data_IF_298787194864
#
_entry.id   IF_298787194864
#
_cell.length_a   1.000
_cell.length_b   1.000
_cell.length_c   1.000
_cell.angle_alpha   90.00
_cell.angle_beta   90.00
_cell.angle_gamma   90.00
#
_symmetry.space_group_name_H-M   'P 1'
#
loop_
_entity.id
_entity.type
_entity.pdbx_description
1 polymer ?
#
# COMPACT_ATOMS: atom_id res chain seq x y z
N UNK A 1 17.28 42.34 -39.89
CA UNK A 1 17.37 40.87 -39.62
C UNK A 1 17.77 40.34 -38.58
N UNK A 2 17.20 40.09 -36.98
CA UNK A 2 17.89 39.85 -36.26
C UNK A 2 16.93 38.58 -35.89
N UNK A 3 18.22 37.38 -35.52
CA UNK A 3 17.59 36.18 -35.38
C UNK A 3 17.51 35.86 -33.72
N UNK A 4 16.65 35.97 -33.77
CA UNK A 4 15.84 35.15 -32.31
C UNK A 4 15.79 33.84 -32.35
N UNK A 5 16.68 32.90 -31.51
CA UNK A 5 16.36 31.73 -31.47
C UNK A 5 15.95 31.40 -30.12
N UNK A 6 14.83 30.69 -30.02
CA UNK A 6 13.91 30.34 -27.99
C UNK A 6 14.70 29.86 -27.79
N UNK A 7 15.09 29.98 -26.19
CA UNK A 7 16.13 29.81 -25.64
C UNK A 7 14.83 28.68 -24.68
N UNK A 8 15.02 27.40 -24.83
CA UNK A 8 14.67 25.99 -23.94
C UNK A 8 14.70 26.35 -22.44
N UNK A 9 14.04 27.29 -21.75
CA UNK A 9 13.72 27.02 -20.46
C UNK A 9 13.56 25.80 -20.11
N UNK A 10 14.50 25.20 -19.36
CA UNK A 10 14.20 23.96 -18.65
C UNK A 10 13.51 24.12 -17.24
N UNK A 11 12.04 23.87 -17.41
CA UNK A 11 11.51 23.91 -16.60
C UNK A 11 11.73 23.30 -15.44
N UNK A 12 12.72 23.74 -14.50
CA UNK A 12 12.36 23.73 -13.08
C UNK A 12 11.60 23.07 -12.36
N UNK A 13 11.42 21.69 -11.93
CA UNK A 13 10.73 21.24 -10.98
C UNK A 13 10.76 21.36 -9.99
N UNK A 14 10.32 22.51 -9.22
CA UNK A 14 9.74 23.26 -7.86
C UNK A 14 8.73 22.31 -7.41
N UNK A 15 9.32 21.07 -6.62
CA UNK A 15 8.72 20.40 -5.71
C UNK A 15 7.63 21.13 -4.55
N UNK A 16 6.98 21.50 -4.33
CA UNK A 16 6.10 21.38 -3.86
C UNK A 16 5.78 20.35 -2.51
N UNK A 17 6.81 21.02 -1.24
CA UNK A 17 7.29 19.95 -0.08
C UNK A 17 6.21 18.88 0.65
N UNK A 18 4.82 18.99 0.28
CA UNK A 18 3.52 18.73 1.10
C UNK A 18 3.21 17.25 0.69
N UNK A 19 3.82 16.59 -0.16
CA UNK A 19 3.27 14.83 -0.20
C UNK A 19 3.47 14.21 0.52
N UNK A 20 5.01 14.24 0.68
CA UNK A 20 5.61 13.53 1.63
C UNK A 20 5.72 13.33 2.81
N UNK A 21 5.43 14.35 3.84
CA UNK A 21 5.26 14.58 5.15
C UNK A 21 4.66 14.03 5.97
N UNK A 22 3.30 14.31 5.25
CA UNK A 22 2.39 14.21 6.01
C UNK A 22 1.16 12.77 6.42
N UNK A 23 2.34 11.60 6.00
CA UNK A 23 1.60 10.39 6.35
C UNK A 23 2.68 9.47 7.03
N UNK A 24 3.50 10.65 7.91
CA UNK A 24 4.28 9.28 8.58
C UNK A 24 3.83 9.86 9.96
N UNK A 25 3.01 9.50 11.55
CA UNK A 25 2.94 9.13 12.67
C UNK A 25 4.11 9.23 13.32
N UNK A 26 4.50 10.72 13.78
CA UNK A 26 5.75 10.79 14.31
C UNK A 26 5.06 9.84 15.86
N UNK A 27 6.10 8.51 15.83
CA UNK A 27 5.76 7.36 17.10
C UNK A 27 6.96 6.38 17.24
N UNK A 28 8.56 6.65 16.89
CA UNK A 28 9.46 5.99 16.98
C UNK A 28 10.59 6.76 17.77
N UNK A 29 10.40 7.50 18.73
CA UNK A 29 11.23 7.92 19.68
C UNK A 29 11.08 7.53 21.10
N UNK A 30 11.40 6.67 22.12
CA UNK A 30 11.22 6.47 23.34
C UNK A 30 11.72 4.77 23.84
N UNK A 31 12.72 4.67 24.10
CA UNK A 31 13.01 3.82 25.47
C UNK A 31 12.54 3.05 25.65
N UNK A 32 13.11 1.87 26.18
CA UNK A 32 12.75 0.58 26.75
C UNK A 32 11.92 0.95 28.42
N UNK A 33 10.92 0.04 28.47
CA UNK A 33 11.25 -0.53 30.05
C UNK A 33 10.48 -1.85 30.17
N UNK A 34 11.44 -2.72 30.79
CA UNK A 34 11.05 -3.51 30.92
C UNK A 34 10.10 -4.00 32.47
N UNK A 35 9.12 -4.61 32.19
CA UNK A 35 8.00 -4.73 33.59
C UNK A 35 7.49 -6.36 33.50
N UNK A 36 8.18 -7.29 34.33
CA UNK A 36 7.41 -8.43 34.26
C UNK A 36 6.27 -8.35 34.92
N UNK A 37 5.28 -9.02 34.62
CA UNK A 37 4.29 -9.68 35.12
C UNK A 37 3.94 -11.17 35.14
N UNK A 38 4.63 -11.90 36.71
CA UNK A 38 4.16 -13.04 36.99
C UNK A 38 2.37 -13.37 37.59
N UNK A 39 1.75 -13.69 36.86
CA UNK A 39 0.30 -14.02 37.06
C UNK A 39 0.37 -15.85 37.41
N UNK A 40 0.31 -16.48 38.73
CA UNK A 40 0.19 -18.04 39.13
C UNK A 40 -1.54 -17.96 39.06
N UNK A 41 -1.48 -19.27 38.54
CA UNK A 41 -2.74 -20.45 38.73
C UNK A 41 -4.01 -20.49 39.62
N UNK A 42 -5.03 -20.82 39.50
CA UNK A 42 -5.61 -21.55 40.03
C UNK A 42 -6.65 -22.31 39.33
N UNK A 43 -6.17 -23.65 39.37
CA UNK A 43 -7.54 -24.90 38.93
C UNK A 43 -7.91 -25.44 39.99
N UNK A 44 -9.14 -25.13 40.13
CA UNK A 44 -10.06 -26.84 40.87
C UNK A 44 -10.62 -27.78 40.22
N UNK A 45 -10.35 -28.78 41.04
CA UNK A 45 -10.72 -30.13 40.77
C UNK A 45 -12.37 -30.61 41.25
N UNK A 46 -13.00 -30.87 40.79
CA UNK A 46 -14.48 -31.21 41.63
C UNK A 46 -14.37 -32.75 40.90
N UNK A 47 -14.75 -34.30 42.21
CA UNK A 47 -15.12 -35.49 42.37
C UNK A 47 -16.72 -35.47 41.66
N UNK A 48 -16.64 -37.11 41.45
CA UNK A 48 -17.96 -37.21 41.48
C UNK A 48 -17.80 -38.39 40.66
N UNK A 49 -18.50 -39.41 40.23
CA UNK A 49 -18.58 -40.63 41.25
C UNK A 49 -19.50 -41.34 40.73
N UNK A 50 -19.43 -42.88 40.51
CA UNK A 50 -20.52 -43.75 40.35
C UNK A 50 -20.64 -44.44 39.00
N UNK A 51 -20.16 -45.31 38.66
CA UNK A 51 -21.42 -46.53 39.02
C UNK A 51 -21.04 -47.50 37.67
N UNK A 52 -20.23 -48.66 38.08
CA UNK A 52 -20.45 -50.02 37.08
C UNK A 52 -21.62 -50.92 37.08
N UNK A 53 -22.33 -51.66 35.82
CA UNK A 53 -21.70 -52.77 36.30
C UNK A 53 -21.77 -53.76 34.96
N UNK A 54 -21.14 -54.60 34.92
CA UNK A 54 -20.44 -56.11 34.47
C UNK A 54 -22.19 -56.22 33.39
N UNK A 55 -21.26 -56.46 32.39
CA UNK A 55 -21.73 -58.45 31.66
C UNK A 55 -21.02 -58.53 30.31
N UNK A 56 -20.21 -59.49 30.74
CA UNK A 56 -19.33 -59.95 29.47
C UNK A 56 -20.80 -60.80 28.62
N UNK A 57 -20.54 -61.16 27.39
CA UNK A 57 -20.22 -62.45 27.11
C UNK A 57 -19.45 -63.13 26.34
N UNK A 58 -18.88 -64.05 26.08
CA UNK A 58 -18.31 -65.57 25.78
C UNK A 58 -18.16 -64.86 24.05
N UNK A 59 -16.79 -65.09 23.40
CA UNK A 59 -16.69 -65.80 21.87
C UNK A 59 -16.61 -67.40 21.45
N UNK A 60 -17.45 -67.21 20.00
CA UNK A 60 -17.02 -68.44 20.06
C UNK A 60 -15.38 -68.26 18.74
N UNK A 61 -14.79 -68.86 18.52
CA UNK A 61 -13.46 -69.63 18.28
C UNK A 61 -14.00 -69.54 16.47
N UNK A 62 -12.54 -68.97 15.69
CA UNK A 62 -12.85 -69.52 14.27
C UNK A 62 -13.03 -68.76 13.39
N UNK A 63 -12.05 -67.47 12.67
CA UNK A 63 -11.14 -68.00 11.27
C UNK A 63 -10.25 -67.11 11.25
N UNK A 64 -8.89 -67.89 10.79
CA UNK A 64 -7.63 -66.76 10.41
C UNK A 64 -7.61 -66.68 8.99
N UNK A 65 -7.82 -65.09 9.42
CA UNK A 65 -7.93 -65.04 8.03
C UNK A 65 -6.80 -63.75 7.68
N UNK A 66 -5.88 -63.83 7.50
CA UNK A 66 -4.28 -63.16 6.85
C UNK A 66 -4.92 -62.10 5.79
N UNK A 67 -5.75 -61.06 6.47
CA UNK A 67 -5.47 -59.56 6.18
C UNK A 67 -4.06 -58.80 5.92
N UNK A 68 -3.55 -59.22 4.70
CA UNK A 68 -2.09 -58.53 4.19
C UNK A 68 -2.53 -56.93 4.08
N UNK A 69 -2.22 -56.51 5.03
CA UNK A 69 -2.42 -54.94 5.15
C UNK A 69 -1.55 -54.31 4.41
N UNK A 70 -1.45 -54.53 3.03
CA UNK A 70 -0.63 -53.47 1.93
C UNK A 70 -0.83 -52.00 2.75
N UNK A 71 0.10 -51.61 3.42
CA UNK A 71 0.16 -50.22 4.01
C UNK A 71 0.80 -49.42 2.68
N UNK A 72 -0.23 -48.42 2.05
CA UNK A 72 -0.28 -48.11 0.99
C UNK A 72 0.36 -46.36 1.92
N UNK A 73 1.97 -46.24 1.60
CA UNK A 73 2.20 -45.23 1.84
C UNK A 73 1.96 -44.32 0.76
N UNK A 74 1.04 -43.38 0.41
CA UNK A 74 1.33 -42.29 -0.49
C UNK A 74 2.83 -41.79 -0.09
N UNK A 75 3.15 -42.16 -1.22
CA UNK A 75 4.85 -40.94 -1.24
C UNK A 75 3.70 -39.86 -1.60
N UNK A 76 4.06 -39.07 -0.50
CA UNK A 76 4.05 -37.58 -1.01
C UNK A 76 5.44 -37.65 -2.26
N UNK A 77 5.06 -37.53 -3.05
CA UNK A 77 6.16 -36.61 -3.73
C UNK A 77 6.62 -35.31 -3.53
N UNK A 78 7.21 -35.05 -2.44
CA UNK A 78 7.21 -33.15 -2.00
C UNK A 78 7.85 -32.74 -3.55
N UNK A 79 7.00 -32.02 -4.04
CA UNK A 79 7.03 -31.32 -5.81
C UNK A 79 7.90 -30.37 -4.61
N UNK A 80 9.12 -30.44 -4.79
CA UNK A 80 10.52 -29.33 -4.40
C UNK A 80 9.64 -27.89 -4.96
N UNK A 81 9.17 -27.54 -4.09
CA UNK A 81 8.74 -26.44 -5.14
C UNK A 81 10.02 -25.14 -4.88
N UNK A 82 10.18 -24.37 -6.22
CA UNK A 82 11.43 -23.75 -6.34
C UNK A 82 11.27 -22.78 -5.63
N UNK A 83 12.09 -22.59 -4.65
CA UNK A 83 12.97 -22.01 -3.55
C UNK A 83 13.25 -20.64 -4.09
N UNK A 84 12.25 -19.78 -4.11
CA UNK A 84 12.01 -17.95 -4.51
C UNK A 84 12.85 -17.31 -3.46
N UNK A 85 13.14 -16.22 -3.81
CA UNK A 85 14.17 -14.49 -2.95
C UNK A 85 13.75 -13.50 -3.87
N UNK A 86 14.70 -12.71 -3.58
CA UNK A 86 14.65 -11.42 -4.01
C UNK A 86 15.84 -10.94 -3.43
N UNK A 87 16.18 -9.53 -4.48
CA UNK A 87 17.27 -8.81 -4.12
C UNK A 87 17.40 -7.88 -3.56
N UNK A 88 17.59 -7.00 -2.36
CA UNK A 88 18.09 -6.35 -1.58
C UNK A 88 18.70 -4.99 -2.05
N UNK A 89 19.79 -5.78 -3.05
CA UNK A 89 20.63 -4.55 -3.33
C UNK A 89 20.73 -4.85 -5.44
N UNK A 90 20.68 -3.88 -5.99
CA UNK A 90 21.46 -4.22 -7.49
C UNK A 90 22.52 -4.99 -7.48
N UNK A 91 22.06 -6.62 -8.46
CA UNK A 91 23.01 -7.12 -8.95
C UNK A 91 23.65 -7.79 -10.22
N UNK A 92 24.24 -7.61 -10.27
CA UNK A 92 24.98 -8.32 -11.35
C UNK A 92 24.60 -9.84 -11.60
N UNK A 93 23.84 -10.87 -12.63
CA UNK A 93 24.19 -12.35 -12.50
C UNK A 93 25.18 -12.43 -13.13
N UNK A 94 26.14 -13.66 -13.45
CA UNK A 94 27.19 -14.28 -13.82
C UNK A 94 27.14 -15.23 -14.35
N UNK A 95 28.08 -15.18 -15.34
CA UNK A 95 27.81 -17.27 -15.71
C UNK A 95 28.38 -18.28 -14.58
N UNK A 96 29.24 -17.69 -13.96
CA UNK A 96 30.07 -18.58 -12.90
C UNK A 96 30.22 -17.65 -11.40
N UNK A 97 30.42 -18.44 -10.08
CA UNK A 97 30.48 -17.86 -8.94
C UNK A 97 32.11 -17.35 -8.64
N UNK A 98 32.52 -16.07 -9.63
CA UNK A 98 33.26 -15.16 -9.37
C UNK A 98 33.02 -14.18 -10.08
N UNK A 99 33.82 -13.57 -9.03
CA UNK A 99 33.44 -11.60 -9.71
C UNK A 99 34.13 -11.52 -10.99
N UNK A 100 35.14 -12.18 -11.84
CA UNK A 100 35.86 -12.11 -12.56
C UNK A 100 35.13 -12.63 -13.99
N UNK A 101 33.65 -13.08 -14.17
CA UNK A 101 33.57 -13.64 -15.18
C UNK A 101 32.07 -12.92 -16.10
N UNK A 102 32.36 -13.66 -16.86
CA UNK A 102 31.15 -12.88 -17.93
C UNK A 102 29.96 -12.38 -17.05
N UNK A 103 29.26 -11.12 -17.61
CA UNK A 103 28.16 -10.40 -17.07
C UNK A 103 27.32 -10.82 -18.03
N UNK A 104 26.01 -11.58 -17.72
CA UNK A 104 24.65 -11.61 -18.56
C UNK A 104 23.80 -11.08 -18.11
N UNK A 105 23.47 -9.99 -17.44
CA UNK A 105 22.76 -9.26 -17.07
C UNK A 105 22.63 -8.80 -15.72
N UNK A 106 21.79 -7.41 -15.44
CA UNK A 106 21.92 -6.72 -14.14
C UNK A 106 20.62 -7.06 -13.55
N UNK A 107 20.10 -7.77 -12.35
CA UNK A 107 19.15 -7.79 -11.78
C UNK A 107 18.50 -6.41 -10.57
N UNK A 108 17.40 -5.83 -10.86
CA UNK A 108 17.44 -4.60 -10.05
C UNK A 108 16.65 -4.78 -8.50
N UNK A 109 16.49 -3.60 -7.41
CA UNK A 109 16.29 -4.54 -6.09
C UNK A 109 14.73 -4.32 -6.43
N UNK A 110 14.15 -5.50 -5.40
CA UNK A 110 13.27 -6.05 -5.29
C UNK A 110 12.60 -7.09 -6.38
N UNK A 111 13.90 -7.16 -7.34
CA UNK A 111 13.57 -8.81 -8.47
C UNK A 111 13.68 -9.94 -7.74
N UNK A 112 12.41 -10.74 -8.26
CA UNK A 112 11.63 -11.87 -8.18
C UNK A 112 13.05 -13.05 -8.65
N UNK A 113 13.51 -13.54 -7.88
CA UNK A 113 14.54 -14.84 -8.24
C UNK A 113 14.21 -16.15 -8.13
N UNK A 114 14.49 -17.47 -8.70
CA UNK A 114 14.34 -18.63 -8.60
C UNK A 114 15.56 -19.15 -8.14
N UNK A 115 15.39 -19.23 -7.14
CA UNK A 115 16.83 -20.26 -6.29
C UNK A 115 17.39 -21.65 -6.64
N UNK A 116 18.42 -22.38 -7.62
CA UNK A 116 18.25 -22.89 -8.27
C UNK A 116 19.64 -24.08 -7.13
N UNK A 117 20.52 -23.68 -6.99
CA UNK A 117 22.01 -24.03 -6.35
C UNK A 117 22.56 -23.18 -4.93
N UNK A 118 23.61 -23.11 -4.60
CA UNK A 118 24.49 -22.55 -3.52
C UNK A 118 26.04 -23.02 -3.65
N UNK A 119 26.63 -22.01 -3.71
CA UNK A 119 27.90 -22.26 -3.52
C UNK A 119 28.79 -21.22 -2.67
N UNK A 120 29.10 -21.70 -1.38
CA UNK A 120 30.06 -20.72 -0.52
C UNK A 120 29.30 -18.99 -0.69
N UNK A 121 29.50 -18.38 -1.02
CA UNK A 121 29.39 -16.95 -1.19
C UNK A 121 28.13 -16.36 -2.45
N UNK A 122 27.94 -17.48 -3.26
CA UNK A 122 27.24 -16.98 -4.26
C UNK A 122 26.40 -17.94 -4.26
N UNK A 123 24.71 -17.29 -4.82
CA UNK A 123 23.98 -18.62 -5.27
C UNK A 123 23.20 -18.69 -6.85
N UNK A 124 23.05 -19.75 -6.97
CA UNK A 124 22.47 -19.87 -8.40
C UNK A 124 21.20 -19.61 -8.88
N UNK A 125 21.13 -18.10 -9.52
CA UNK A 125 19.67 -18.03 -9.59
C UNK A 125 18.89 -18.43 -11.54
N UNK A 126 17.62 -18.41 -11.23
CA UNK A 126 17.11 -17.68 -12.64
C UNK A 126 16.17 -17.00 -12.21
N UNK A 127 16.25 -15.76 -13.32
CA UNK A 127 15.80 -14.27 -13.13
C UNK A 127 15.14 -13.96 -14.58
N UNK A 128 13.77 -13.33 -15.02
CA UNK A 128 13.15 -13.17 -15.88
C UNK A 128 13.52 -11.51 -15.79
N UNK A 129 14.17 -10.83 -16.66
CA UNK A 129 14.87 -9.59 -16.81
C UNK A 129 13.81 -9.15 -18.18
N UNK A 130 13.16 -8.24 -17.67
CA UNK A 130 12.71 -7.22 -18.76
C UNK A 130 13.66 -6.75 -19.51
N UNK A 131 13.57 -6.09 -20.85
CA UNK A 131 14.61 -5.53 -21.86
C UNK A 131 14.18 -3.98 -21.54
N UNK A 132 15.41 -2.94 -20.96
CA UNK A 132 15.01 -1.49 -20.16
C UNK A 132 14.43 -0.41 -21.70
N UNK A 133 14.94 -1.00 -23.12
CA UNK A 133 15.13 -0.22 -24.20
C UNK A 133 14.29 -0.83 -25.16
N UNK A 134 12.70 -1.07 -24.53
CA UNK A 134 11.65 -1.55 -25.85
C UNK A 134 10.79 -0.24 -25.32
N UNK A 135 10.63 0.71 -26.72
CA UNK A 135 10.01 1.71 -26.66
C UNK A 135 8.66 1.43 -26.87
N UNK A 136 7.49 1.77 -26.49
CA UNK A 136 5.87 1.40 -26.08
C UNK A 136 5.51 0.70 -27.61
N UNK A 137 5.98 0.70 -28.92
CA UNK A 137 4.79 1.02 -29.97
C UNK A 137 5.30 -0.26 -30.58
N UNK A 138 5.71 -1.23 -30.41
CA UNK A 138 5.81 -2.66 -31.04
C UNK A 138 4.97 -3.96 -30.34
N UNK A 139 3.89 -4.23 -31.04
CA UNK A 139 3.14 -5.89 -30.68
C UNK A 139 3.13 -6.40 -29.60
N UNK A 140 2.62 -6.63 -29.25
CA UNK A 140 2.46 -7.02 -27.59
C UNK A 140 3.30 -8.68 -27.35
N UNK A 141 3.42 -9.71 -28.67
CA UNK A 141 3.38 -10.87 -28.49
C UNK A 141 5.06 -10.95 -27.96
N UNK A 142 6.12 -10.23 -28.06
CA UNK A 142 7.44 -10.38 -27.65
C UNK A 142 7.95 -9.53 -26.34
N UNK A 143 7.20 -8.91 -25.71
CA UNK A 143 7.31 -8.22 -24.19
C UNK A 143 7.36 -9.83 -23.04
N UNK A 144 7.96 -10.48 -23.51
CA UNK A 144 8.14 -11.60 -22.55
C UNK A 144 9.47 -11.25 -22.32
N UNK A 145 9.76 -10.71 -20.95
CA UNK A 145 11.77 -10.91 -20.36
C UNK A 145 12.49 -11.77 -20.74
N UNK A 146 13.74 -11.44 -20.73
CA UNK A 146 14.63 -12.59 -21.14
C UNK A 146 14.92 -13.51 -19.99
N UNK A 147 14.39 -14.67 -20.03
CA UNK A 147 14.93 -15.65 -18.52
C UNK A 147 16.64 -16.17 -18.82
N UNK A 148 17.13 -15.30 -18.08
CA UNK A 148 18.62 -15.85 -17.49
C UNK A 148 19.23 -16.50 -16.09
N UNK A 149 19.78 -17.57 -16.54
CA UNK A 149 20.22 -18.12 -15.45
C UNK A 149 21.75 -18.47 -15.18
N UNK A 150 21.98 -17.74 -13.51
CA UNK A 150 23.43 -17.55 -13.21
C UNK A 150 23.53 -17.31 -12.04
N UNK A 151 24.41 -16.80 -11.41
CA UNK A 151 25.17 -16.26 -10.58
C UNK A 151 25.18 -15.39 -9.83
N UNK A 152 24.44 -14.92 -8.40
CA UNK A 152 24.00 -13.73 -7.67
C UNK A 152 25.13 -13.94 -6.45
N UNK A 153 25.51 -12.87 -5.94
CA UNK A 153 25.89 -12.62 -4.54
C UNK A 153 24.83 -13.18 -3.58
N UNK A 154 25.17 -14.23 -2.78
CA UNK A 154 24.56 -14.22 -1.64
C UNK A 154 24.08 -13.35 -0.43
N UNK A 155 24.57 -12.65 -0.54
CA UNK A 155 24.70 -11.76 0.93
C UNK A 155 23.46 -10.27 -0.01
N UNK A 156 22.86 -10.50 -1.23
CA UNK A 156 22.16 -9.42 -1.82
C UNK A 156 20.81 -10.15 -1.89
N UNK A 157 21.10 -11.39 -1.50
CA UNK A 157 19.53 -12.07 -1.78
C UNK A 157 18.97 -12.47 -0.49
N UNK A 158 17.48 -12.56 -0.39
CA UNK A 158 16.76 -12.85 0.71
C UNK A 158 15.65 -13.91 0.34
N UNK A 159 15.46 -14.76 0.84
CA UNK A 159 14.55 -16.17 0.89
C UNK A 159 13.81 -15.87 1.47
N UNK A 160 13.07 -17.07 1.63
CA UNK A 160 11.89 -17.71 2.92
C UNK A 160 12.59 -18.24 3.98
N UNK A 161 13.91 -18.89 3.45
CA UNK A 161 14.50 -19.14 4.88
C UNK A 161 15.39 -18.27 5.05
N UNK A 162 15.91 -17.24 4.86
CA UNK A 162 16.51 -15.81 5.63
C UNK A 162 16.06 -15.28 6.80
N UNK A 163 16.67 -15.93 8.23
CA UNK A 163 16.12 -15.76 9.25
C UNK A 163 15.71 -13.67 9.12
N UNK A 164 14.75 -13.18 9.34
CA UNK A 164 14.18 -12.35 9.77
C UNK A 164 14.05 -11.10 8.39
N UNK A 165 13.60 -11.96 7.25
CA UNK A 165 14.01 -11.73 5.68
C UNK A 165 12.81 -10.67 5.29
N UNK A 166 11.79 -10.72 6.01
CA UNK A 166 10.40 -9.85 5.95
C UNK A 166 11.31 -8.10 6.74
N UNK A 167 12.00 -8.45 7.76
CA UNK A 167 12.48 -7.13 8.19
C UNK A 167 13.62 -6.23 7.38
N UNK A 168 14.00 -7.68 7.04
CA UNK A 168 15.35 -6.91 5.82
C UNK A 168 15.12 -6.39 4.96
N UNK A 169 14.12 -7.00 4.25
CA UNK A 169 13.34 -6.22 2.96
C UNK A 169 12.04 -5.33 3.24
N UNK A 170 12.23 -5.31 4.46
CA UNK A 170 11.02 -3.88 4.70
C UNK A 170 11.99 -2.79 5.31
N UNK A 171 13.01 -3.24 5.76
CA UNK A 171 14.11 -2.14 6.14
C UNK A 171 14.79 -1.71 4.65
N UNK A 172 15.39 -2.67 3.84
CA UNK A 172 15.78 -1.65 2.03
C UNK A 172 14.92 -0.91 1.81
N UNK A 173 13.45 -1.76 2.15
CA UNK A 173 12.51 -0.82 1.38
C UNK A 173 12.02 0.81 1.88
N UNK A 174 12.05 0.87 3.02
CA UNK A 174 12.13 2.07 3.86
C UNK A 174 13.03 2.91 2.93
N UNK A 175 14.69 2.04 3.30
CA UNK A 175 15.70 2.92 2.80
C UNK A 175 15.30 3.95 1.20
N UNK A 176 14.80 2.60 0.34
CA UNK A 176 14.48 3.18 -0.65
C UNK A 176 13.79 4.11 -1.12
N UNK A 177 12.52 4.47 -0.25
CA UNK A 177 11.23 5.15 -0.05
C UNK A 177 11.79 6.49 0.44
N UNK A 178 12.81 6.78 1.64
CA UNK A 178 13.82 7.86 1.53
C UNK A 178 14.49 8.15 0.70
N UNK A 179 15.03 7.44 0.35
CA UNK A 179 16.20 8.15 -0.33
C UNK A 179 15.29 8.62 -1.87
N UNK A 180 13.53 8.13 -2.17
CA UNK A 180 12.80 8.81 -3.20
C UNK A 180 12.61 10.02 -2.80
N UNK A 181 12.69 10.29 -1.39
CA UNK A 181 12.12 11.49 -0.97
C UNK A 181 13.28 12.41 -0.80
N UNK A 182 13.88 12.30 -0.89
CA UNK A 182 15.43 13.22 -1.11
C UNK A 182 15.76 13.70 -2.54
N UNK A 183 15.82 15.04 -2.29
CA UNK A 183 15.79 15.93 -3.78
C UNK A 183 16.82 15.63 -5.02
N UNK A 184 18.29 14.98 -4.29
CA UNK A 184 18.99 14.32 -5.25
C UNK A 184 19.30 12.55 -4.92
N UNK A 185 17.96 12.16 -5.13
CA UNK A 185 17.87 10.57 -4.29
C UNK A 185 18.03 9.72 -5.93
N UNK A 186 18.04 8.96 -5.85
CA UNK A 186 17.95 7.85 -7.04
C UNK A 186 16.68 8.03 -7.63
N UNK A 187 17.11 8.25 -9.01
CA UNK A 187 15.23 8.10 -10.32
C UNK A 187 14.67 6.98 -9.88
N UNK A 188 15.02 5.72 -9.33
CA UNK A 188 14.32 4.69 -9.21
C UNK A 188 14.22 4.27 -8.36
N UNK A 189 14.61 4.91 -7.07
CA UNK A 189 14.56 4.68 -6.06
C UNK A 189 12.83 4.31 -4.92
N UNK A 190 11.69 5.03 -5.75
CA UNK A 190 10.58 4.97 -5.67
C UNK A 190 10.16 3.80 -6.02
N UNK A 191 10.78 3.06 -7.37
CA UNK A 191 10.29 1.79 -8.18
C UNK A 191 10.78 0.72 -7.08
N UNK A 192 12.31 0.83 -6.50
CA UNK A 192 12.87 0.15 -5.72
C UNK A 192 11.98 -0.35 -4.79
N UNK A 193 11.27 0.80 -3.69
CA UNK A 193 10.68 0.42 -2.64
C UNK A 193 9.08 -0.29 -3.05
N UNK A 194 8.91 0.57 -3.87
CA UNK A 194 7.29 -0.04 -4.36
C UNK A 194 7.78 -1.78 -4.43
N UNK A 195 8.89 -1.96 -4.93
CA UNK A 195 8.73 -3.86 -5.62
C UNK A 195 9.02 -4.40 -4.28
N UNK A 196 10.53 -3.82 -3.29
CA UNK A 196 10.82 -4.40 -1.88
C UNK A 196 9.43 -4.58 -1.29
N UNK A 197 8.99 -3.49 -0.84
CA UNK A 197 7.38 -3.23 -0.08
C UNK A 197 6.54 -4.89 -0.60
N UNK A 198 6.22 -5.16 -1.92
CA UNK A 198 5.21 -5.50 -2.42
C UNK A 198 6.27 -7.37 -2.17
N UNK A 199 7.60 -7.81 -1.87
CA UNK A 199 8.29 -8.44 -1.61
C UNK A 199 7.67 -9.24 -0.27
N UNK A 200 7.63 -8.08 0.84
CA UNK A 200 7.69 -8.51 1.86
C UNK A 200 6.26 -9.36 1.84
N UNK A 201 4.80 -8.84 1.39
CA UNK A 201 3.66 -8.93 1.31
C UNK A 201 3.99 -10.92 0.44
N UNK A 202 4.52 -10.81 -0.91
CA UNK A 202 4.29 -11.92 -1.17
C UNK A 202 5.28 -13.53 -0.80
N UNK A 203 6.60 -12.40 -0.26
CA UNK A 203 7.51 -14.07 -0.02
C UNK A 203 6.74 -14.28 1.63
N UNK A 204 6.23 -13.40 3.08
CA UNK A 204 6.30 -13.36 3.92
C UNK A 204 4.82 -13.28 4.18
N UNK A 205 3.64 -13.45 3.48
CA UNK A 205 2.41 -13.45 3.43
C UNK A 205 1.43 -13.18 5.11
N UNK A 206 2.86 -14.35 6.24
CA UNK A 206 2.10 -14.77 7.66
C UNK A 206 2.92 -13.43 8.48
N UNK A 207 3.96 -12.52 7.97
CA UNK A 207 4.49 -11.85 8.36
C UNK A 207 3.57 -10.61 9.26
N UNK A 208 3.75 -9.81 10.17
CA UNK A 208 3.12 -9.09 10.62
C UNK A 208 3.43 -7.52 10.11
N UNK A 209 4.40 -7.46 9.41
CA UNK A 209 4.89 -6.67 8.40
C UNK A 209 4.14 -6.61 6.51
N UNK A 210 3.40 -7.57 6.59
CA UNK A 210 3.03 -8.02 5.29
C UNK A 210 1.85 -6.88 4.96
N UNK A 211 0.95 -6.79 5.70
CA UNK A 211 -0.29 -5.94 5.36
C UNK A 211 0.45 -4.18 5.40
N UNK A 212 0.96 -3.72 6.37
CA UNK A 212 1.72 -2.91 5.56
C UNK A 212 3.14 -2.40 4.36
N UNK A 213 3.57 -3.72 3.83
CA UNK A 213 4.52 -3.66 2.45
C UNK A 213 3.06 -3.53 1.93
N UNK A 214 2.18 -4.52 1.71
CA UNK A 214 1.28 -4.33 0.21
C UNK A 214 0.81 -2.88 0.20
N UNK A 215 0.16 -2.26 1.70
CA UNK A 215 -0.47 -1.00 0.80
C UNK A 215 0.60 0.09 0.90
N UNK A 216 2.08 0.28 1.57
CA UNK A 216 3.23 1.34 1.17
C UNK A 216 3.33 0.38 -0.38
N UNK A 217 3.96 -0.44 -0.88
CA UNK A 217 3.59 -1.06 -2.12
C UNK A 217 2.46 -0.19 -3.04
N UNK A 218 1.46 -0.35 -2.76
CA UNK A 218 0.45 0.45 -3.34
C UNK A 218 -0.31 1.90 -3.65
N UNK A 219 0.41 2.57 -2.63
CA UNK A 219 0.38 3.32 -2.10
C UNK A 219 1.63 4.79 -3.36
N UNK A 220 2.83 3.87 -2.99
CA UNK A 220 3.62 4.05 -4.23
C UNK A 220 3.36 4.41 -5.43
N UNK A 221 2.89 2.89 -5.49
CA UNK A 221 2.53 3.08 -7.19
C UNK A 221 1.22 4.04 -7.48
N UNK A 222 0.35 3.58 -6.53
CA UNK A 222 -0.99 4.94 -6.42
C UNK A 222 -0.60 6.31 -6.79
N UNK A 223 1.17 6.87 -6.62
CA UNK A 223 2.08 8.19 -6.34
C UNK A 223 2.34 8.26 -7.71
N UNK A 224 2.62 7.03 -8.41
CA UNK A 224 3.55 6.92 -9.71
C UNK A 224 2.60 7.57 -10.93
N UNK A 225 1.36 6.74 -10.85
CA UNK A 225 0.43 6.28 -11.49
C UNK A 225 -0.33 8.24 -11.54
N UNK A 226 -0.42 8.34 -10.49
CA UNK A 226 -1.32 10.11 -10.42
C UNK A 226 -0.08 10.76 -10.66
N UNK A 227 0.72 10.77 -10.78
CA UNK A 227 2.36 12.39 -11.28
C UNK A 227 1.79 11.63 -12.98
N UNK A 228 1.56 10.74 -13.75
CA UNK A 228 1.90 10.53 -14.87
C UNK A 228 0.43 11.00 -15.30
N UNK A 229 -0.59 10.22 -14.73
CA UNK A 229 -1.80 11.17 -15.06
C UNK A 229 -1.79 12.96 -14.72
N UNK A 230 -1.45 12.92 -13.82
CA UNK A 230 -1.58 14.71 -13.44
C UNK A 230 -0.38 15.73 -14.92
N UNK A 231 0.24 14.87 -15.74
CA UNK A 231 1.04 15.35 -16.58
C UNK A 231 0.26 15.65 -17.95
N UNK A 232 -0.56 14.80 -18.13
CA UNK A 232 -1.72 14.60 -19.11
C UNK A 232 -3.12 15.71 -19.78
N UNK A 233 -2.67 16.00 -20.63
CA UNK A 233 -3.79 17.29 -20.85
C UNK A 233 -5.30 17.17 -20.28
N UNK A 234 -5.64 15.72 -20.13
CA UNK A 234 -6.94 15.52 -19.68
C UNK A 234 -7.24 15.37 -18.35
N UNK A 235 -5.71 15.71 -17.64
CA UNK A 235 -5.84 15.93 -15.98
C UNK A 235 -6.84 16.77 -15.41
N UNK A 236 -7.14 17.95 -16.52
CA UNK A 236 -8.12 19.14 -15.70
C UNK A 236 -9.60 19.02 -17.01
N UNK A 237 -9.93 17.82 -17.04
CA UNK A 237 -11.38 17.20 -17.32
C UNK A 237 -12.40 17.42 -16.23
N UNK A 238 -13.72 17.78 -16.98
CA UNK A 238 -14.39 17.40 -15.18
C UNK A 238 -14.96 16.38 -15.17
N UNK A 239 -15.16 15.40 -15.90
CA UNK A 239 -15.53 14.12 -15.57
C UNK A 239 -14.55 12.94 -15.34
N UNK A 240 -14.66 12.44 -14.54
CA UNK A 240 -13.94 11.61 -13.88
C UNK A 240 -13.12 10.45 -14.82
N UNK A 241 -14.44 9.70 -15.77
CA UNK A 241 -14.27 9.06 -16.99
C UNK A 241 -12.93 9.90 -18.14
N UNK A 242 -13.35 10.74 -18.11
CA UNK A 242 -12.63 11.01 -19.21
C UNK A 242 -11.28 11.57 -18.73
N UNK A 243 -10.45 11.54 -17.81
CA UNK A 243 -9.10 11.41 -17.18
C UNK A 243 -9.16 9.94 -17.28
N UNK A 244 -7.36 10.13 -16.85
CA UNK A 244 -6.65 8.91 -17.13
C UNK A 244 -7.08 8.32 -15.05
N UNK A 245 -6.97 6.96 -15.76
CA UNK A 245 -7.95 6.56 -14.01
C UNK A 245 -6.33 6.05 -13.38
N UNK A 246 -6.36 6.01 -12.01
CA UNK A 246 -5.24 5.75 -11.71
C UNK A 246 -5.50 4.48 -11.09
N UNK A 247 -4.66 2.94 -11.52
CA UNK A 247 -4.97 1.73 -11.21
C UNK A 247 -5.33 1.01 -9.78
N UNK A 248 -6.63 0.61 -9.62
CA UNK A 248 -7.10 0.24 -8.57
C UNK A 248 -6.68 -1.21 -8.12
N UNK A 249 -6.01 -1.75 -8.62
CA UNK A 249 -5.85 -3.35 -8.37
C UNK A 249 -5.22 -3.34 -7.52
N UNK A 250 -4.07 -2.65 -6.69
CA UNK A 250 -3.35 -2.84 -5.96
C UNK A 250 -4.12 -2.50 -4.59
N UNK A 251 -4.63 -1.46 -4.62
CA UNK A 251 -5.43 -0.81 -3.36
C UNK A 251 -6.60 -1.92 -3.04
N UNK A 252 -7.50 -2.18 -4.10
CA UNK A 252 -8.60 -3.46 -3.77
C UNK A 252 -7.83 -4.85 -3.34
N UNK A 253 -6.42 -5.18 -3.96
CA UNK A 253 -5.88 -6.21 -3.06
C UNK A 253 -5.92 -6.26 -1.52
N UNK A 254 -5.31 -4.73 -1.10
CA UNK A 254 -4.94 -4.65 0.30
C UNK A 254 -6.31 -4.55 1.31
N UNK A 255 -7.58 -3.98 0.84
CA UNK A 255 -8.66 -4.25 1.15
C UNK A 255 -9.03 -5.96 1.33
N UNK A 256 -8.92 -6.91 0.03
CA UNK A 256 -9.59 -7.96 0.04
C UNK A 256 -8.44 -9.24 0.95
N UNK A 257 -7.22 -8.54 1.23
CA UNK A 257 -6.06 -9.73 1.67
C UNK A 257 -6.24 -9.00 3.29
N UNK A 258 -6.38 -7.90 4.28
CA UNK A 258 -6.52 -7.29 4.93
C UNK A 258 -7.99 -7.16 5.66
N UNK A 259 -8.97 -7.40 5.51
CA UNK A 259 -10.51 -6.62 5.83
C UNK A 259 -10.40 -6.37 7.10
N UNK A 260 -10.81 -5.18 7.65
CA UNK A 260 -11.02 -4.50 8.92
C UNK A 260 -9.78 -4.21 9.68
N UNK A 261 -8.58 -3.66 8.40
CA UNK A 261 -6.90 -3.19 8.94
C UNK A 261 -7.05 -2.01 8.63
N UNK A 262 -6.42 -0.97 9.17
CA UNK A 262 -5.99 -0.28 9.46
C UNK A 262 -5.82 0.58 7.97
N UNK A 263 -5.09 -0.49 6.97
CA UNK A 263 -4.37 -0.65 5.57
C UNK A 263 -5.37 -0.35 4.65
N UNK A 264 -6.56 -1.10 5.13
CA UNK A 264 -8.03 -1.22 4.18
C UNK A 264 -8.61 -0.28 4.62
N UNK A 265 -8.62 0.49 5.63
CA UNK A 265 -9.64 1.32 5.29
C UNK A 265 -8.04 2.84 4.87
N UNK A 266 -7.15 2.85 4.93
CA UNK A 266 -6.32 3.67 4.05
C UNK A 266 -6.74 3.70 2.30
N UNK A 267 -6.27 2.88 1.75
CA UNK A 267 -6.70 2.08 0.60
C UNK A 267 -8.01 2.31 0.00
N UNK A 268 -9.20 2.34 0.75
CA UNK A 268 -10.71 2.58 0.28
C UNK A 268 -10.57 4.48 0.64
N UNK A 269 -9.72 5.05 1.37
CA UNK A 269 -9.72 6.19 1.12
C UNK A 269 -9.34 6.71 -0.18
N UNK A 270 -7.83 6.24 -0.74
CA UNK A 270 -7.27 6.54 -1.48
C UNK A 270 -8.38 6.21 -2.93
N UNK A 271 -8.70 4.88 -3.28
CA UNK A 271 -10.40 5.01 -4.47
C UNK A 271 -11.63 5.95 -4.36
N UNK A 272 -11.04 6.94 -3.18
CA UNK A 272 -12.38 8.00 -3.66
C UNK A 272 -11.72 9.33 -4.88
N UNK A 273 -10.37 8.95 -4.42
CA UNK A 273 -9.85 10.11 -5.77
C UNK A 273 -10.14 10.09 -7.82
N UNK A 274 -10.55 8.52 -7.76
CA UNK A 274 -10.55 8.28 -8.90
C UNK A 274 -12.09 8.22 -9.65
N UNK A 275 -12.46 9.24 -8.42
CA UNK A 275 -14.28 9.36 -8.44
C UNK A 275 -14.25 10.50 -8.15
N UNK A 276 -13.69 11.48 -8.12
CA UNK A 276 -13.46 13.11 -7.72
C UNK A 276 -13.67 13.37 -8.71
N UNK A 277 -14.16 14.66 -9.42
CA UNK A 277 -15.15 15.28 -10.47
C UNK A 277 -13.17 16.08 -10.54
N UNK A 278 -12.97 16.52 -11.97
CA UNK A 278 -11.53 17.34 -12.07
C UNK A 278 -11.96 19.25 -11.79
N UNK A 279 -11.87 20.22 -12.53
CA UNK A 279 -12.71 21.40 -12.45
C UNK A 279 -13.98 21.67 -12.11
N UNK A 280 -14.53 22.03 -10.78
CA UNK A 280 -15.96 22.33 -11.03
C UNK A 280 -16.44 23.21 -11.81
N UNK A 281 -15.92 24.27 -12.30
CA UNK A 281 -16.61 25.12 -12.88
C UNK A 281 -17.37 25.83 -12.28
N UNK A 282 -17.37 26.37 -11.17
CA UNK A 282 -18.93 26.96 -10.44
C UNK A 282 -19.92 26.46 -10.18
N UNK A 283 -19.98 25.04 -10.44
CA UNK A 283 -21.23 23.79 -10.49
C UNK A 283 -21.18 23.17 -9.02
N UNK A 284 -22.52 23.41 -8.73
CA UNK A 284 -22.75 23.00 -7.54
C UNK A 284 -22.99 21.18 -7.33
N UNK A 285 -22.95 20.44 -8.72
CA UNK A 285 -23.32 18.91 -8.11
C UNK A 285 -21.84 18.10 -8.05
N UNK A 286 -20.50 18.82 -8.72
CA UNK A 286 -19.79 17.99 -8.09
C UNK A 286 -19.02 18.26 -6.95
N UNK A 287 -19.17 19.04 -6.23
CA UNK A 287 -18.74 19.57 -5.04
C UNK A 287 -19.84 18.51 -3.51
N UNK A 288 -21.54 18.79 -4.22
CA UNK A 288 -22.18 18.14 -3.41
C UNK A 288 -21.85 16.28 -3.79
N UNK A 289 -21.52 16.08 -4.60
CA UNK A 289 -21.07 14.33 -4.61
C UNK A 289 -20.25 14.01 -4.20
N UNK A 290 -18.84 14.51 -3.98
CA UNK A 290 -17.78 14.89 -3.33
C UNK A 290 -17.80 15.07 -1.64
N UNK A 291 -18.67 15.75 -1.10
CA UNK A 291 -18.81 16.17 -0.09
C UNK A 291 -19.84 14.63 0.59
N UNK A 292 -20.59 14.20 -0.15
CA UNK A 292 -21.07 12.61 0.53
C UNK A 292 -20.35 11.91 0.65
N UNK A 293 -19.67 11.76 -0.68
CA UNK A 293 -18.04 10.43 -0.81
C UNK A 293 -17.35 10.11 0.42
N UNK A 294 -16.94 11.15 0.50
CA UNK A 294 -16.17 11.62 2.16
C UNK A 294 -17.08 11.52 3.49
N UNK A 295 -17.59 12.38 3.42
CA UNK A 295 -18.65 12.31 5.04
C UNK A 295 -19.31 10.63 4.92
N UNK A 296 -19.74 9.76 3.80
CA UNK A 296 -19.66 8.36 3.57
C UNK A 296 -18.61 7.66 4.25
N UNK A 297 -17.84 7.65 3.91
CA UNK A 297 -16.32 6.87 4.49
C UNK A 297 -16.00 7.86 5.97
N UNK A 298 -15.65 8.45 6.07
CA UNK A 298 -15.62 9.11 7.54
C UNK A 298 -16.99 8.17 8.55
N UNK A 299 -17.89 8.07 7.91
CA UNK A 299 -19.26 7.37 8.70
C UNK A 299 -19.00 6.21 8.95
N UNK A 300 -18.16 5.26 7.92
CA UNK A 300 -18.01 3.35 7.56
C UNK A 300 -16.58 3.45 8.10
N UNK A 301 -15.60 4.54 8.44
CA UNK A 301 -14.33 3.99 8.80
C UNK A 301 -14.20 5.05 9.84
N UNK A 302 -15.41 5.24 10.85
CA UNK A 302 -14.83 6.30 11.98
C UNK A 302 -13.22 6.31 12.96
N UNK A 303 -13.22 4.97 13.00
CA UNK A 303 -11.88 4.58 13.58
C UNK A 303 -10.38 4.70 12.64
N UNK A 304 -10.30 5.11 11.81
CA UNK A 304 -9.40 5.37 10.93
C UNK A 304 -8.90 6.74 10.76
N UNK A 305 -7.09 6.90 10.77
CA UNK A 305 -6.52 7.34 10.90
C UNK A 305 -6.59 8.72 9.62
N UNK A 306 -7.56 8.05 9.09
CA UNK A 306 -8.06 8.86 7.70
C UNK A 306 -9.36 9.88 7.76
N UNK A 307 -10.02 9.56 8.66
CA UNK A 307 -11.60 10.09 9.26
C UNK A 307 -11.72 11.61 9.42
N UNK A 308 -10.56 11.83 10.14
CA UNK A 308 -10.79 13.18 10.18
C UNK A 308 -10.34 14.09 8.80
N UNK A 309 -9.32 13.64 7.98
CA UNK A 309 -9.31 14.04 6.66
C UNK A 309 -10.14 14.15 5.68
N UNK A 310 -10.82 12.71 5.71
CA UNK A 310 -12.56 12.70 5.13
C UNK A 310 -13.36 13.45 5.43
N UNK A 311 -13.69 13.80 7.22
CA UNK A 311 -14.21 14.81 7.58
C UNK A 311 -13.83 16.20 7.37
N UNK A 312 -12.76 16.79 7.25
CA UNK A 312 -11.99 18.03 6.52
C UNK A 312 -12.39 18.44 4.99
N UNK A 313 -12.07 17.50 4.09
CA UNK A 313 -12.79 17.31 2.63
C UNK A 313 -14.01 17.41 2.65
N UNK A 314 -14.96 16.54 3.04
CA UNK A 314 -16.61 17.19 3.37
C UNK A 314 -16.76 18.27 3.64
N UNK A 315 -16.71 18.86 4.97
CA UNK A 315 -16.56 20.45 5.00
C UNK A 315 -16.45 21.23 4.50
N UNK A 316 -14.71 21.36 3.92
CA UNK A 316 -14.49 21.98 2.62
C UNK A 316 -15.32 22.22 2.04
N UNK A 317 -15.91 20.89 1.19
CA UNK A 317 -16.83 21.08 -0.17
C UNK A 317 -18.00 21.48 0.37
N UNK A 318 -18.65 21.78 1.46
CA UNK A 318 -19.89 22.14 2.05
C UNK A 318 -20.06 23.83 1.91
N UNK A 319 -18.71 24.05 2.65
CA UNK A 319 -18.06 25.57 2.53
C UNK A 319 -17.60 26.35 1.47
N UNK A 320 -17.42 25.61 0.67
CA UNK A 320 -16.82 25.64 -1.07
C UNK A 320 -19.37 26.30 -1.59
N UNK A 321 -19.56 25.29 -1.45
CA UNK A 321 -21.00 25.50 -1.98
C UNK A 321 -22.05 26.68 -1.43
N UNK A 322 -21.62 26.71 -0.34
CA UNK A 322 -22.02 27.89 -0.04
C UNK A 322 -21.97 29.15 -0.83
N UNK A 323 -21.19 29.63 -1.21
CA UNK A 323 -21.05 30.41 -2.49
C UNK A 323 -21.36 29.97 -3.68
N UNK A 324 -21.30 28.92 -4.08
CA UNK A 324 -22.02 28.23 -5.64
C UNK A 324 -23.32 28.16 -5.61
N UNK A 325 -23.83 28.03 -4.20
CA UNK A 325 -25.50 28.41 -4.06
C UNK A 325 -26.01 29.52 -4.04
N UNK A 326 -25.02 30.29 -3.76
CA UNK A 326 -25.43 32.18 -3.84
C UNK A 326 -25.17 31.94 -5.72
N UNK A 327 -24.70 32.04 -6.16
CA UNK A 327 -25.17 32.08 -7.48
C UNK A 327 -25.84 31.50 -7.98
N UNK A 328 -26.07 30.28 -8.02
CA UNK A 328 -27.07 29.65 -7.91
C UNK A 328 -28.80 30.23 -7.92
N UNK A 329 -28.43 31.13 -7.46
CA UNK A 329 -29.68 31.90 -6.72
C UNK A 329 -30.66 31.21 -6.23
N UNK A 330 -29.54 30.04 -4.97
CA UNK A 330 -30.55 29.44 -3.75
C UNK A 330 -29.96 29.45 -2.83
N UNK A 331 -30.60 30.06 -2.07
CA UNK A 331 -30.18 30.52 -0.53
C UNK A 331 -30.84 29.73 0.45
N UNK A 332 -31.52 28.81 0.29
CA UNK A 332 -31.81 27.72 1.18
C UNK A 332 -30.66 26.66 1.17
N UNK A 333 -29.97 26.12 0.02
CA UNK A 333 -29.39 25.22 0.06
C UNK A 333 -27.99 26.37 0.38
N UNK A 334 -27.57 27.02 0.41
CA UNK A 334 -26.39 27.76 0.76
C UNK A 334 -26.07 27.99 2.12
N UNK A 335 -27.38 28.34 3.30
CA UNK A 335 -27.45 28.24 4.34
C UNK A 335 -27.53 26.55 5.28
N UNK A 336 -27.72 26.29 4.18
CA UNK A 336 -27.78 24.36 4.69
C UNK A 336 -26.53 23.75 4.56
N UNK A 337 -25.81 24.45 3.57
CA UNK A 337 -24.24 24.12 2.96
C UNK A 337 -23.57 24.56 4.39
N UNK A 338 -23.50 25.90 4.74
CA UNK A 338 -23.06 26.17 5.77
C UNK A 338 -23.52 25.87 7.33
N UNK A 339 -24.49 25.23 7.35
CA UNK A 339 -24.72 24.70 8.37
C UNK A 339 -23.82 23.48 8.89
N UNK A 340 -23.67 22.64 7.55
CA UNK A 340 -23.11 20.89 7.78
C UNK A 340 -21.50 21.54 7.89
N UNK A 341 -20.99 22.43 6.67
CA UNK A 341 -19.71 22.58 6.93
C UNK A 341 -19.70 22.82 8.64
N UNK A 342 -20.11 23.23 9.04
CA UNK A 342 -19.69 24.12 10.51
C UNK A 342 -20.07 22.95 11.06
N UNK A 343 -20.70 22.23 11.28
CA UNK A 343 -21.18 20.67 11.48
C UNK A 343 -20.07 19.99 11.44
N UNK A 344 -19.64 19.79 10.42
CA UNK A 344 -18.57 18.51 9.93
C UNK A 344 -17.22 19.02 10.16
N UNK A 345 -16.71 20.13 10.43
CA UNK A 345 -15.93 21.39 11.10
C UNK A 345 -15.18 20.92 12.57
N UNK A 346 -16.76 21.11 13.36
CA UNK A 346 -16.74 21.39 15.11
C UNK A 346 -16.62 19.45 15.32
N UNK A 347 -17.32 18.94 14.33
CA UNK A 347 -16.97 16.78 14.72
C UNK A 347 -15.93 16.90 15.01
N UNK A 348 -14.56 17.16 14.02
CA UNK A 348 -13.10 17.43 13.84
C UNK A 348 -12.53 17.74 15.26
N UNK A 349 -12.99 19.08 15.31
CA UNK A 349 -12.21 19.46 16.27
C UNK A 349 -12.94 19.06 17.95
N UNK A 350 -14.10 18.37 17.90
CA UNK A 350 -14.27 17.85 19.19
C UNK A 350 -13.98 16.04 19.33
N UNK A 351 -14.05 15.72 18.21
CA UNK A 351 -13.26 14.04 18.18
C UNK A 351 -12.36 13.64 17.97
N UNK A 352 -11.47 14.13 16.90
CA UNK A 352 -9.96 14.15 16.83
C UNK A 352 -9.41 15.60 16.90
N UNK A 353 -9.53 15.74 18.31
CA UNK A 353 -8.80 16.89 18.68
C UNK A 353 -6.97 16.76 18.55
N UNK A 354 -6.72 15.79 18.72
CA UNK A 354 -5.33 15.60 18.52
C UNK A 354 -4.34 15.46 17.00
N UNK A 355 -5.75 15.34 15.97
CA UNK A 355 -5.19 15.47 14.84
C UNK A 355 -4.58 16.70 14.50
N UNK A 356 -3.51 16.88 13.02
CA UNK A 356 -3.27 18.05 12.21
C UNK A 356 -4.75 18.61 11.57
N UNK A 357 -5.61 17.85 11.19
CA UNK A 357 -6.81 18.46 11.12
C UNK A 357 -7.92 19.05 11.59
N UNK A 358 -7.39 18.74 13.03
CA UNK A 358 -8.20 19.82 13.73
C UNK A 358 -8.14 21.52 13.83
N UNK A 359 -7.05 21.68 13.91
CA UNK A 359 -6.55 22.92 13.64
C UNK A 359 -6.82 23.39 12.10
N UNK A 360 -7.29 22.78 11.17
CA UNK A 360 -7.24 22.90 9.79
C UNK A 360 -9.06 23.00 9.97
N UNK A 361 -9.65 22.52 10.75
CA UNK A 361 -11.22 22.77 10.75
C UNK A 361 -11.62 23.64 11.76
N UNK A 362 -10.64 24.36 12.66
CA UNK A 362 -10.61 25.81 13.44
C UNK A 362 -10.59 26.29 12.59
N UNK A 363 -9.63 26.51 11.21
CA UNK A 363 -9.31 27.99 10.80
C UNK A 363 -10.58 28.05 9.88
N UNK A 364 -10.92 26.25 9.46
CA UNK A 364 -12.56 27.00 8.20
C UNK A 364 -13.44 27.25 8.76
N UNK A 365 -13.92 27.06 10.26
CA UNK A 365 -15.00 27.52 10.75
C UNK A 365 -15.03 29.03 11.27
N UNK A 366 -13.56 29.59 11.23
CA UNK A 366 -13.28 30.48 11.56
C UNK A 366 -13.59 31.94 10.24
N UNK A 367 -13.12 31.13 8.75
CA UNK A 367 -13.25 31.66 7.74
C UNK A 367 -14.71 31.77 7.53
N UNK A 368 -16.08 30.37 7.61
CA UNK A 368 -17.35 30.26 7.67
C UNK A 368 -17.74 31.27 8.60
N UNK A 369 -17.41 31.74 9.52
CA UNK A 369 -18.03 32.84 10.17
C UNK A 369 -18.00 33.96 10.12
N UNK A 370 -16.22 34.22 9.43
CA UNK A 370 -16.58 35.51 9.09
C UNK A 370 -16.77 35.79 7.40
N UNK A 371 -17.91 34.89 6.74
CA UNK A 371 -18.20 35.04 5.42
C UNK A 371 -16.69 35.30 4.74
N UNK A 372 -15.80 34.54 4.90
CA UNK A 372 -14.39 34.46 4.10
C UNK A 372 -15.30 33.40 3.05
N UNK A 373 -15.07 33.31 1.22
CA UNK A 373 -15.40 32.56 0.45
C UNK A 373 -13.55 31.56 0.69
N UNK A 374 -14.21 30.68 0.41
CA UNK A 374 -13.52 29.04 0.53
C UNK A 374 -13.47 28.65 -1.39
N UNK A 375 -13.73 28.84 -1.85
CA UNK A 375 -13.87 28.58 -3.59
C UNK A 375 -12.76 29.38 -3.81
N UNK A 376 -12.08 28.59 -4.24
CA UNK A 376 -11.51 29.18 -5.71
C UNK A 376 -9.69 29.91 -4.69
N UNK A 377 -10.16 29.51 -3.17
CA UNK A 377 -8.77 29.94 -2.50
C UNK A 377 -8.59 28.32 -2.41
N UNK A 378 -7.59 27.82 -2.91
CA UNK A 378 -6.45 26.74 -2.83
C UNK A 378 -6.13 26.87 -1.45
N UNK A 379 -6.71 26.05 -0.54
CA UNK A 379 -6.64 25.66 0.79
C UNK A 379 -5.54 24.20 0.51
N UNK A 380 -4.36 24.76 -0.49
CA UNK A 380 -3.59 23.32 0.06
C UNK A 380 -2.71 23.30 1.05
#
# INVERSE_FOLDING_TARGET
MLDVRPRHDTVGWQRKRSCFQDFLPASYCGSGIFSRFSSKSMIPVDQGGGGIPSSKPRLPFREFVFVVLIAIFPTAAAYAQAQRGTLIHEETIRVSPSSDTAKLGTAERGHELVILDSSRDWTHVTAILMNPKREEDEDDEEAQGKTISGWVMSKSLVSLNTPNGDKIIFGEAANSEDEASRRRGRRDAAQDAMRLYYRVYDLFPTSPLAGEGLYRAADIRWQIDRSDIMTRPSARERDAYMRGQINEQWMKLVMKKYPGSKWADLAAYHLIENKLCGDWQGASKCPEKEADMYEKFAKEHDQSSAAPQALYQAAWRQSALIEIYKTEANQKKSEGAKNQALELAQKIVSQYSQSEWALRAQTLIYYIQQGVPTFGNAGD
#
